data_IF_431207706589
#
_entry.id   IF_431207706589
#
_cell.length_a   1.000
_cell.length_b   1.000
_cell.length_c   1.000
_cell.angle_alpha   90.00
_cell.angle_beta   90.00
_cell.angle_gamma   90.00
#
_symmetry.space_group_name_H-M   'P 1'
#
loop_
_entity.id
_entity.type
_entity.pdbx_description
1 polymer ?
#
# COMPACT_ATOMS: atom_id res chain seq x y z
N UNK A 1 8.69 11.71 -6.84
CA UNK A 1 8.29 12.61 -6.18
C UNK A 1 7.76 12.71 -7.64
N UNK A 2 6.37 13.38 -7.61
CA UNK A 2 6.01 14.05 -9.04
C UNK A 2 5.68 15.76 -9.15
N UNK A 3 5.95 16.31 -10.39
CA UNK A 3 5.95 18.00 -10.10
C UNK A 3 4.68 17.96 -11.12
N UNK A 4 3.16 18.67 -11.07
CA UNK A 4 2.38 19.45 -11.85
C UNK A 4 2.15 21.03 -12.12
N UNK A 5 1.81 21.85 -13.08
CA UNK A 5 1.64 23.36 -13.14
C UNK A 5 0.34 23.18 -13.78
N UNK A 6 -0.49 23.78 -13.22
CA UNK A 6 -1.82 23.99 -13.19
C UNK A 6 -1.66 25.88 -14.18
N UNK A 7 -2.04 25.82 -15.28
CA UNK A 7 -2.32 27.05 -15.95
C UNK A 7 -3.63 27.66 -15.61
N UNK A 8 -4.13 29.06 -16.34
CA UNK A 8 -5.12 29.71 -16.25
C UNK A 8 -6.37 29.28 -15.09
N UNK A 9 -5.67 29.26 -14.06
CA UNK A 9 -6.82 28.88 -13.01
C UNK A 9 -7.45 30.35 -13.20
N UNK A 10 -8.86 31.15 -12.95
CA UNK A 10 -9.73 31.98 -12.81
C UNK A 10 -9.12 32.69 -11.55
N UNK A 11 -8.63 33.52 -11.42
CA UNK A 11 -8.16 34.24 -9.69
C UNK A 11 -9.75 34.47 -8.98
N UNK A 12 -10.68 34.13 -9.34
CA UNK A 12 -11.74 34.30 -7.92
C UNK A 12 -12.10 32.83 -7.78
N UNK A 13 -11.75 31.50 -8.68
CA UNK A 13 -11.50 30.19 -7.87
C UNK A 13 -10.33 30.02 -7.21
N UNK A 14 -9.09 30.51 -7.46
CA UNK A 14 -7.99 30.66 -6.90
C UNK A 14 -7.93 31.11 -5.26
N UNK A 15 -8.44 32.68 -5.44
CA UNK A 15 -8.73 32.98 -4.11
C UNK A 15 -9.73 32.54 -3.23
N UNK A 16 -10.50 31.95 -3.56
CA UNK A 16 -10.89 30.97 -2.62
C UNK A 16 -11.24 29.69 -1.95
N UNK A 17 -10.12 29.36 -2.83
CA UNK A 17 -9.51 27.82 -2.40
C UNK A 17 -8.35 28.06 -1.72
N UNK A 18 -7.12 29.63 -1.69
CA UNK A 18 -6.15 29.99 -0.60
C UNK A 18 -7.46 30.08 0.47
N UNK A 19 -8.26 30.96 0.58
CA UNK A 19 -9.53 31.13 1.55
C UNK A 19 -9.80 29.84 2.33
N UNK A 20 -9.71 29.05 1.59
CA UNK A 20 -10.34 27.90 2.47
C UNK A 20 -8.97 26.92 3.14
N UNK A 21 -7.59 26.83 2.07
CA UNK A 21 -6.76 26.51 2.72
C UNK A 21 -6.24 27.04 3.99
N UNK A 22 -6.23 28.50 3.89
CA UNK A 22 -5.80 29.25 5.27
C UNK A 22 -6.93 29.08 6.53
N UNK A 23 -8.14 28.93 6.09
CA UNK A 23 -9.25 28.56 7.15
C UNK A 23 -9.28 26.96 7.62
N UNK A 24 -8.15 26.37 7.13
CA UNK A 24 -7.99 24.33 7.32
C UNK A 24 -6.63 24.55 8.08
N UNK A 25 -5.69 26.19 8.05
CA UNK A 25 -4.57 26.27 8.34
C UNK A 25 -2.73 25.99 7.63
N UNK A 26 -3.52 24.96 6.20
CA UNK A 26 -2.59 24.77 5.27
C UNK A 26 -2.10 25.92 4.11
N UNK A 27 -1.00 25.07 3.70
CA UNK A 27 -1.16 25.95 2.47
C UNK A 27 -1.64 25.40 1.38
N UNK A 28 -1.44 26.65 0.07
CA UNK A 28 -2.39 26.15 -1.15
C UNK A 28 -2.40 24.92 -1.57
N UNK A 29 -1.12 24.60 -1.93
CA UNK A 29 -0.26 23.51 -2.21
C UNK A 29 -0.47 21.96 -1.50
N UNK A 30 -0.26 21.94 -0.11
CA UNK A 30 -1.31 21.13 0.79
C UNK A 30 -2.25 20.55 0.68
N UNK A 31 -3.03 22.00 0.39
CA UNK A 31 -4.66 21.64 0.17
C UNK A 31 -4.97 20.83 -1.19
N UNK A 32 -4.07 21.28 -2.39
CA UNK A 32 -4.22 20.90 -3.51
C UNK A 32 -3.85 19.36 -3.47
N UNK A 33 -2.64 18.85 -2.82
CA UNK A 33 -1.65 17.23 -2.77
C UNK A 33 -3.12 16.95 -2.46
N UNK A 34 -3.85 16.91 -1.33
CA UNK A 34 -4.86 16.27 -0.68
C UNK A 34 -6.05 16.35 -1.50
N UNK A 35 -6.24 17.44 -1.76
CA UNK A 35 -7.83 17.19 -3.00
C UNK A 35 -7.40 16.28 -4.11
N UNK A 36 -6.07 16.07 -4.82
CA UNK A 36 -5.43 14.98 -5.69
C UNK A 36 -5.76 13.59 -4.85
N UNK A 37 -4.89 13.78 -4.23
CA UNK A 37 -5.33 12.15 -3.26
C UNK A 37 -6.28 11.60 -3.04
N UNK A 38 -7.13 12.30 -2.48
CA UNK A 38 -8.47 12.15 -2.54
C UNK A 38 -9.47 11.46 -3.83
N UNK A 39 -9.24 12.07 -4.87
CA UNK A 39 -10.01 11.91 -6.19
C UNK A 39 -8.40 11.01 -6.80
N UNK A 40 -7.62 10.29 -6.37
CA UNK A 40 -7.24 9.53 -7.11
C UNK A 40 -7.20 7.90 -6.01
N UNK A 41 -7.78 7.83 -6.04
CA UNK A 41 -8.19 6.67 -5.04
C UNK A 41 -8.77 5.86 -6.02
N UNK A 42 -8.47 4.62 -6.41
CA UNK A 42 -9.14 3.81 -7.46
C UNK A 42 -9.92 3.19 -7.19
N UNK A 43 -10.92 3.25 -8.84
CA UNK A 43 -11.74 3.19 -8.67
C UNK A 43 -11.97 1.22 -8.43
N UNK A 44 -13.72 1.10 -8.42
CA UNK A 44 -13.66 -0.19 -7.74
C UNK A 44 -13.41 -1.53 -9.06
N UNK A 45 -13.27 -1.19 -10.02
CA UNK A 45 -12.92 -2.00 -11.51
C UNK A 45 -11.27 -2.17 -11.75
N UNK A 46 -10.36 -0.68 -11.56
CA UNK A 46 -9.01 -0.64 -10.70
C UNK A 46 -9.00 -1.71 -9.95
N UNK A 47 -9.28 -1.53 -8.91
CA UNK A 47 -9.23 -2.32 -7.64
C UNK A 47 -9.23 -4.20 -8.03
N UNK A 48 -10.30 -4.35 -8.57
CA UNK A 48 -10.43 -5.80 -9.49
C UNK A 48 -8.99 -6.01 -10.22
N UNK A 49 -8.70 -4.95 -11.41
CA UNK A 49 -7.69 -5.43 -12.33
C UNK A 49 -6.30 -6.01 -11.42
N UNK A 50 -6.57 -5.14 -10.30
CA UNK A 50 -5.13 -4.85 -9.55
C UNK A 50 -5.06 -6.35 -8.80
N UNK A 51 -6.47 -7.20 -8.20
CA UNK A 51 -6.42 -8.36 -7.83
C UNK A 51 -6.14 -9.26 -8.69
N UNK A 52 -6.59 -9.49 -10.02
CA UNK A 52 -6.34 -9.95 -11.47
C UNK A 52 -5.20 -9.98 -10.98
N UNK A 53 -4.09 -9.11 -11.39
CA UNK A 53 -3.07 -8.87 -11.98
C UNK A 53 -2.04 -10.04 -11.36
N UNK A 54 -2.13 -9.68 -9.34
CA UNK A 54 -1.54 -10.34 -8.76
C UNK A 54 -2.00 -11.71 -8.57
N UNK A 55 -2.88 -11.96 -8.73
CA UNK A 55 -3.50 -13.19 -9.31
C UNK A 55 -2.68 -13.81 -10.04
N UNK A 56 -2.49 -13.29 -11.36
CA UNK A 56 -1.66 -13.70 -12.33
C UNK A 56 -0.66 -14.12 -12.10
N UNK A 57 0.50 -13.46 -11.43
CA UNK A 57 1.47 -13.45 -11.20
C UNK A 57 1.43 -14.51 -9.89
N UNK A 58 0.97 -14.54 -8.57
CA UNK A 58 0.95 -15.52 -7.95
C UNK A 58 1.20 -17.00 -8.48
N UNK A 59 1.54 -17.76 -8.10
CA UNK A 59 2.05 -19.30 -7.55
C UNK A 59 0.65 -19.76 -6.56
N UNK A 60 -0.21 -20.40 -7.38
CA UNK A 60 -1.13 -21.20 -7.14
C UNK A 60 -0.66 -22.07 -6.14
N UNK A 61 -0.39 -22.27 -5.38
CA UNK A 61 -0.14 -23.36 -4.01
C UNK A 61 -0.95 -24.59 -3.90
N UNK A 62 -1.43 -25.66 -3.71
CA UNK A 62 -1.94 -26.54 -3.52
C UNK A 62 -2.41 -26.59 -2.03
N UNK A 63 -3.18 -27.26 -1.37
CA UNK A 63 -3.33 -27.45 0.02
C UNK A 63 -2.14 -28.91 0.38
N UNK A 64 -1.88 -29.92 -0.78
CA UNK A 64 -0.70 -30.80 -1.00
C UNK A 64 0.38 -30.47 -0.90
N UNK A 65 0.53 -29.28 -1.66
CA UNK A 65 1.84 -28.55 -1.79
C UNK A 65 2.34 -28.27 -0.39
N UNK A 66 1.23 -27.51 0.16
CA UNK A 66 1.68 -26.87 1.74
C UNK A 66 2.28 -27.81 2.79
N UNK A 67 1.10 -29.48 2.94
CA UNK A 67 1.72 -30.18 3.11
C UNK A 67 2.98 -31.27 3.08
N UNK A 68 2.99 -31.30 2.11
CA UNK A 68 4.57 -31.62 1.33
C UNK A 68 5.85 -30.91 1.98
N UNK A 69 5.43 -29.40 1.90
CA UNK A 69 6.55 -28.48 2.29
C UNK A 69 6.64 -28.40 3.75
N UNK A 70 5.30 -28.62 4.75
CA UNK A 70 5.37 -28.78 5.91
C UNK A 70 6.44 -30.14 6.33
N UNK A 71 5.73 -31.28 5.56
CA UNK A 71 6.79 -32.28 6.33
C UNK A 71 8.01 -32.40 5.65
N UNK A 72 8.52 -31.29 4.48
CA UNK A 72 10.17 -31.62 4.45
C UNK A 72 10.49 -30.60 4.99
N UNK A 73 10.23 -29.80 6.39
CA UNK A 73 10.71 -29.09 7.13
C UNK A 73 11.06 -29.66 8.25
N UNK A 74 9.54 -30.39 8.48
CA UNK A 74 9.82 -31.20 9.57
C UNK A 74 11.19 -32.25 9.84
N UNK A 75 10.87 -32.62 8.35
CA UNK A 75 12.08 -33.64 8.00
C UNK A 75 14.02 -32.99 7.64
N UNK A 76 13.51 -31.77 7.88
CA UNK A 76 15.19 -30.83 8.19
C UNK A 76 15.47 -30.23 9.01
N UNK A 77 14.50 -30.01 9.56
CA UNK A 77 14.31 -29.54 11.11
C UNK A 77 14.32 -30.08 12.35
N UNK A 78 14.25 -31.46 11.77
CA UNK A 78 14.51 -32.97 13.61
C UNK A 78 16.15 -32.93 13.05
N UNK A 79 16.55 -31.85 14.05
CA UNK A 79 18.25 -32.40 14.19
C UNK A 79 19.07 -30.85 13.91
N UNK A 80 18.18 -29.70 14.34
CA UNK A 80 19.54 -28.06 14.62
C UNK A 80 18.37 -27.61 15.83
N UNK A 81 18.85 -27.96 17.03
CA UNK A 81 18.77 -27.33 18.16
C UNK A 81 18.47 -26.17 18.25
N UNK A 82 17.58 -25.63 19.28
CA UNK A 82 17.42 -24.27 19.57
C UNK A 82 18.59 -23.91 20.74
N UNK A 83 19.67 -23.25 20.84
CA UNK A 83 20.67 -23.42 21.68
C UNK A 83 20.05 -22.34 22.94
N UNK A 84 19.30 -22.34 22.96
CA UNK A 84 18.89 -21.20 24.31
C UNK A 84 17.83 -21.45 24.66
N UNK A 85 17.27 -22.51 25.49
CA UNK A 85 17.06 -23.05 26.91
C UNK A 85 17.66 -23.19 28.03
N UNK A 86 18.53 -22.49 28.69
CA UNK A 86 19.44 -23.02 29.76
C UNK A 86 18.34 -22.77 30.64
N UNK A 87 17.90 -23.70 31.11
CA UNK A 87 17.21 -23.56 33.15
C UNK A 87 18.08 -23.34 33.44
N UNK A 88 18.91 -22.01 34.10
CA UNK A 88 19.48 -22.25 34.94
C UNK A 88 18.86 -23.13 36.24
N UNK A 89 19.86 -24.02 36.84
CA UNK A 89 19.29 -24.53 38.05
C UNK A 89 21.11 -24.65 38.81
#
# INVERSE_FOLDING_TARGET
>A
MASMVIRNIPDDVFERFRQRAKAAGKSAEQLAREAIAEKAVPDRAEIIRRIDEIRAGTKRVSGFDIIEEIRRDRETNLGKDDPETGDDR
#
